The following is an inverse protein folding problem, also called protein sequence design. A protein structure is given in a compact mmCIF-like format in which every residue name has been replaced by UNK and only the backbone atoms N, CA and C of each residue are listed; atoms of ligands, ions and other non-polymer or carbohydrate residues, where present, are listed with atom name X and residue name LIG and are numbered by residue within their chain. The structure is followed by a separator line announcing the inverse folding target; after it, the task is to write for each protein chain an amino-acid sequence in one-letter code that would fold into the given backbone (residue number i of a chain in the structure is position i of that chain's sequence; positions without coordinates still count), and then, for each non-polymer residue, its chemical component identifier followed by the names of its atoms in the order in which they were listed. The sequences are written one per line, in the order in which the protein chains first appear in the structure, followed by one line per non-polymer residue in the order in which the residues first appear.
data_IF_635810893374
#
_entry.id   IF_635810893374
#
_cell.length_a   1.000
_cell.length_b   1.000
_cell.length_c   1.000
_cell.angle_alpha   90.00
_cell.angle_beta   90.00
_cell.angle_gamma   90.00
#
_symmetry.space_group_name_H-M   'P 1'
#
loop_
_entity.id
_entity.type
_entity.pdbx_description
1 polymer ?
#
# COMPACT_ATOMS: atom_id res chain seq x y z
N UNK A 1 -21.43 -6.79 27.67
CA UNK A 1 -21.18 -5.17 27.12
C UNK A 1 -19.98 -4.46 27.55
N UNK A 2 -19.34 -3.97 26.81
CA UNK A 2 -18.09 -3.01 26.85
C UNK A 2 -17.80 -2.47 25.61
N UNK A 3 -18.08 -1.62 25.45
CA UNK A 3 -16.74 -0.36 24.62
C UNK A 3 -17.22 -0.29 23.23
N UNK A 4 -18.24 0.36 22.48
CA UNK A 4 -18.52 1.36 21.35
C UNK A 4 -16.40 1.69 20.55
N UNK A 5 -16.28 1.31 19.79
CA UNK A 5 -14.98 1.50 19.41
C UNK A 5 -15.67 2.76 17.84
N UNK A 6 -16.73 3.61 18.40
CA UNK A 6 -16.70 4.38 17.73
C UNK A 6 -16.21 6.02 17.34
N UNK A 7 -14.71 5.63 17.01
CA UNK A 7 -13.83 7.05 16.76
C UNK A 7 -14.46 7.18 14.85
N UNK A 8 -15.17 8.10 14.97
CA UNK A 8 -15.17 8.80 14.21
C UNK A 8 -14.24 9.72 13.89
N UNK A 9 -13.26 9.65 13.18
CA UNK A 9 -12.82 10.44 13.06
C UNK A 9 -12.35 11.06 11.33
N UNK A 10 -12.85 11.97 10.61
CA UNK A 10 -12.46 11.81 8.73
C UNK A 10 -11.31 12.69 9.02
N UNK A 11 -10.22 11.39 8.03
CA UNK A 11 -8.84 12.65 7.87
C UNK A 11 -7.73 11.17 7.87
N UNK A 12 -6.86 11.26 6.65
CA UNK A 12 -6.46 10.04 6.08
C UNK A 12 -5.80 9.66 7.11
N UNK A 13 -5.03 10.31 8.10
CA UNK A 13 -4.32 9.53 9.07
C UNK A 13 -4.88 8.66 9.68
N UNK A 14 -6.78 8.52 10.22
CA UNK A 14 -7.36 8.09 10.83
C UNK A 14 -7.54 6.61 10.05
N UNK A 15 -7.44 6.12 8.56
CA UNK A 15 -7.84 5.37 7.55
C UNK A 15 -6.81 4.36 7.82
N UNK A 16 -5.20 4.84 8.02
CA UNK A 16 -4.03 4.33 8.13
C UNK A 16 -3.70 3.65 9.21
N UNK A 17 -3.79 4.76 10.34
CA UNK A 17 -4.32 3.68 11.73
C UNK A 17 -4.79 2.64 12.23
N UNK A 18 -6.71 2.94 11.28
CA UNK A 18 -7.13 1.59 11.29
C UNK A 18 -6.42 0.39 10.84
N UNK A 19 -6.18 0.49 9.42
CA UNK A 19 -5.09 -0.22 8.55
C UNK A 19 -4.36 -1.05 9.28
N UNK A 20 -3.44 -0.35 9.85
CA UNK A 20 -2.09 -0.84 11.03
C UNK A 20 -2.84 -1.96 12.00
N UNK A 21 -3.55 -0.86 12.74
CA UNK A 21 -4.56 -2.15 14.53
C UNK A 21 -4.90 -3.19 13.48
N UNK A 22 -5.36 -2.96 12.32
CA UNK A 22 -6.60 -4.15 11.79
C UNK A 22 -5.41 -5.39 11.01
N UNK A 23 -4.30 -4.86 10.75
CA UNK A 23 -3.38 -5.99 10.54
C UNK A 23 -2.18 -6.49 11.55
N UNK A 24 -2.18 -5.83 12.87
CA UNK A 24 -1.88 -6.20 13.66
C UNK A 24 -2.18 -7.21 14.84
N UNK A 25 -3.66 -7.02 14.82
CA UNK A 25 -4.70 -7.92 15.06
C UNK A 25 -4.43 -9.08 14.30
N UNK A 26 -4.72 -9.24 13.14
CA UNK A 26 -4.99 -10.30 12.58
C UNK A 26 -4.54 -11.48 13.77
N UNK A 27 -4.92 -13.24 12.96
CA UNK A 27 -4.55 -14.67 13.65
C UNK A 27 -3.20 -14.48 12.92
N UNK A 28 -2.12 -15.69 13.62
CA UNK A 28 -1.21 -15.41 13.16
C UNK A 28 -1.18 -15.89 11.52
N UNK A 29 -2.33 -17.18 10.88
CA UNK A 29 -2.05 -17.54 9.84
C UNK A 29 -2.42 -16.72 8.48
N UNK A 30 -3.32 -15.73 9.45
CA UNK A 30 -3.99 -14.59 8.21
C UNK A 30 -2.92 -13.53 7.76
N UNK A 31 -2.57 -13.21 9.13
CA UNK A 31 -1.20 -12.16 8.88
C UNK A 31 0.06 -12.69 8.27
N UNK A 32 0.15 -14.24 8.07
CA UNK A 32 1.41 -14.19 7.14
C UNK A 32 1.08 -14.66 6.02
N UNK A 33 -0.21 -14.77 5.96
CA UNK A 33 -0.88 -14.80 4.37
C UNK A 33 -0.82 -13.43 3.48
N UNK A 34 -1.10 -12.05 4.35
CA UNK A 34 -1.28 -10.90 4.00
C UNK A 34 -0.35 -10.53 3.83
N UNK A 35 0.83 -10.45 4.38
CA UNK A 35 2.38 -10.11 4.54
C UNK A 35 3.03 -10.37 3.33
N UNK A 36 2.71 -11.64 2.70
CA UNK A 36 3.35 -12.29 1.36
C UNK A 36 3.06 -11.93 0.93
N UNK A 37 1.17 -11.51 0.43
CA UNK A 37 0.49 -10.61 -0.62
C UNK A 37 1.01 -9.66 -0.79
N UNK A 38 1.14 -8.04 0.30
CA UNK A 38 1.92 -7.39 0.63
C UNK A 38 3.18 -7.47 0.16
N UNK A 39 3.98 -8.01 0.14
CA UNK A 39 5.47 -8.09 -0.13
C UNK A 39 5.64 -8.59 -1.74
N UNK A 40 4.69 -9.32 -1.71
CA UNK A 40 4.42 -9.66 -3.47
C UNK A 40 4.21 -7.79 -4.51
N UNK A 41 3.24 -7.29 -3.69
CA UNK A 41 2.78 -6.00 -3.75
C UNK A 41 3.89 -4.94 -4.15
N UNK A 42 4.60 -5.16 -3.12
CA UNK A 42 5.91 -4.03 -2.68
C UNK A 42 6.88 -4.61 -4.24
N UNK A 43 7.18 -5.67 -4.12
CA UNK A 43 8.56 -5.97 -5.09
C UNK A 43 8.09 -5.66 -6.31
N UNK A 44 6.98 -6.15 -6.80
CA UNK A 44 6.41 -5.68 -8.22
C UNK A 44 6.36 -3.95 -8.56
N UNK A 45 5.48 -3.40 -7.13
CA UNK A 45 5.43 -1.96 -7.24
C UNK A 45 7.02 -1.03 -7.33
N UNK A 46 7.74 -1.72 -6.77
CA UNK A 46 9.11 -0.99 -6.42
C UNK A 46 9.83 -1.20 -7.65
N UNK A 47 9.87 -2.85 -8.25
CA UNK A 47 10.27 -2.51 -9.63
C UNK A 47 9.49 -2.02 -10.46
N UNK A 48 8.58 -1.33 -11.00
CA UNK A 48 8.16 -0.34 -11.77
C UNK A 48 8.16 1.07 -11.55
N UNK A 49 8.04 1.14 -10.09
CA UNK A 49 8.38 2.73 -9.51
C UNK A 49 10.38 2.46 -9.79
N UNK A 50 11.06 2.21 -10.10
CA UNK A 50 12.50 2.47 -10.13
C UNK A 50 12.21 2.39 -12.09
N UNK A 51 11.86 1.74 -12.43
CA UNK A 51 11.69 2.11 -13.79
C UNK A 51 10.85 3.34 -14.31
N UNK A 52 10.04 3.70 -13.18
CA UNK A 52 9.61 4.95 -13.54
C UNK A 52 10.56 6.19 -13.32
N UNK A 53 11.44 6.28 -12.12
CA UNK A 53 12.60 7.15 -11.75
C UNK A 53 13.24 7.35 -13.00
N UNK A 54 13.60 6.38 -14.21
CA UNK A 54 14.28 6.61 -15.03
C UNK A 54 13.40 7.66 -15.93
N UNK A 55 12.49 7.40 -16.03
CA UNK A 55 11.68 7.95 -17.10
C UNK A 55 11.12 9.68 -16.68
N UNK A 56 11.23 9.81 -15.36
CA UNK A 56 11.38 10.99 -14.62
C UNK A 56 12.43 11.82 -14.97
N UNK A 57 13.57 11.13 -14.92
CA UNK A 57 15.21 11.58 -14.82
C UNK A 57 15.28 12.07 -16.32
N UNK A 58 14.61 11.39 -17.30
CA UNK A 58 14.93 11.69 -18.43
C UNK A 58 13.93 12.74 -18.72
N UNK A 59 12.68 13.35 -18.59
CA UNK A 59 11.98 14.25 -18.72
C UNK A 59 12.23 15.56 -18.14
N UNK A 60 13.53 15.31 -17.11
CA UNK A 60 13.97 16.78 -16.25
C UNK A 60 15.56 16.84 -16.92
N UNK A 61 16.11 16.07 -17.77
CA UNK A 61 16.92 16.25 -18.14
C UNK A 61 18.31 15.91 -17.32
N UNK A 62 17.97 15.00 -16.18
CA UNK A 62 18.78 14.93 -15.24
C UNK A 62 19.66 13.39 -15.95
N UNK A 63 21.20 14.09 -16.41
CA UNK A 63 21.86 12.91 -17.27
C UNK A 63 22.65 12.17 -15.98
N UNK A 64 23.00 10.91 -16.31
CA UNK A 64 23.07 9.77 -15.16
C UNK A 64 24.59 9.85 -14.80
N UNK A 65 25.71 10.41 -15.24
CA UNK A 65 27.10 10.29 -15.25
C UNK A 65 27.35 11.80 -14.22
N UNK A 66 26.34 12.89 -14.51
CA UNK A 66 26.54 14.81 -13.83
C UNK A 66 26.12 14.13 -12.38
N UNK A 67 27.11 14.63 -11.12
CA UNK A 67 26.47 14.56 -10.45
C UNK A 67 25.03 15.11 -9.49
N UNK A 68 23.99 14.56 -8.65
CA UNK A 68 22.88 15.26 -8.44
C UNK A 68 23.54 17.05 -7.78
N UNK A 69 24.44 17.07 -7.25
CA UNK A 69 24.63 18.87 -6.75
C UNK A 69 24.89 19.58 -7.45
N UNK A 70 25.36 19.09 -8.87
CA UNK A 70 25.47 20.36 -9.91
C UNK A 70 24.18 21.14 -10.41
N UNK A 71 22.87 20.27 -10.23
CA UNK A 71 21.89 20.60 -10.39
C UNK A 71 21.43 21.96 -9.60
N UNK A 72 20.43 22.38 -9.86
CA UNK A 72 20.13 23.51 -8.81
C UNK A 72 19.27 22.91 -8.41
N UNK A 73 19.10 23.76 -6.84
CA UNK A 73 18.14 23.04 -5.49
C UNK A 73 17.09 22.90 -5.52
N UNK A 74 16.34 23.37 -6.67
CA UNK A 74 14.78 23.44 -7.57
C UNK A 74 14.16 22.28 -7.97
N UNK A 75 15.38 22.17 -8.59
CA UNK A 75 15.56 20.93 -9.87
C UNK A 75 15.43 19.39 -8.76
N UNK A 76 16.27 19.31 -7.49
CA UNK A 76 16.69 18.43 -6.65
C UNK A 76 15.90 17.97 -5.96
N UNK A 77 15.12 19.29 -5.58
CA UNK A 77 13.66 19.18 -4.46
C UNK A 77 12.56 18.55 -5.67
N UNK A 78 12.31 19.46 -6.58
CA UNK A 78 11.00 18.16 -7.03
C UNK A 78 10.96 17.08 -7.89
N UNK A 79 12.82 16.87 -8.02
CA UNK A 79 12.78 15.05 -8.63
C UNK A 79 12.29 14.39 -7.18
N UNK A 80 13.58 14.50 -5.87
CA UNK A 80 12.90 14.31 -5.12
C UNK A 80 11.63 13.96 -4.27
N UNK A 81 10.63 15.19 -4.57
CA UNK A 81 9.37 15.08 -4.11
C UNK A 81 8.17 13.85 -5.24
N UNK A 82 9.09 13.97 -6.57
CA UNK A 82 8.42 13.31 -8.20
C UNK A 82 8.59 11.72 -7.65
N UNK A 83 9.50 11.20 -7.39
CA UNK A 83 10.06 10.26 -6.37
C UNK A 83 9.22 9.57 -5.56
N UNK A 84 9.29 10.10 -4.71
CA UNK A 84 8.50 9.99 -3.85
C UNK A 84 7.27 9.87 -4.08
N UNK A 85 6.56 10.44 -4.35
CA UNK A 85 4.81 10.55 -4.81
C UNK A 85 4.62 9.24 -5.60
N UNK A 86 5.94 9.02 -6.66
CA UNK A 86 6.10 8.09 -7.95
C UNK A 86 5.82 6.71 -7.21
N UNK A 87 6.74 6.37 -6.10
CA UNK A 87 7.35 5.23 -4.86
C UNK A 87 5.78 4.74 -4.42
N UNK A 88 5.21 5.73 -3.70
CA UNK A 88 3.98 5.57 -3.01
C UNK A 88 2.64 5.40 -3.92
N UNK A 89 2.63 5.35 -5.25
CA UNK A 89 1.77 5.47 -5.92
C UNK A 89 1.87 3.99 -6.29
N UNK A 90 2.87 3.83 -6.63
CA UNK A 90 3.41 2.44 -7.76
C UNK A 90 2.91 1.33 -6.08
N UNK A 91 4.03 1.60 -5.11
CA UNK A 91 3.22 0.69 -3.83
C UNK A 91 1.89 0.44 -3.82
N UNK A 92 1.11 1.60 -3.50
CA UNK A 92 -0.57 1.43 -3.25
C UNK A 92 -0.78 0.52 -4.47
N UNK A 93 -0.76 0.94 -5.80
CA UNK A 93 -1.41 0.58 -6.84
C UNK A 93 -1.28 -1.06 -6.71
N UNK A 94 0.20 -1.59 -6.76
CA UNK A 94 0.69 -3.08 -6.84
C UNK A 94 -0.17 -4.26 -5.48
N UNK A 95 0.19 -2.89 -4.56
CA UNK A 95 -0.16 -3.83 -3.02
C UNK A 95 -1.80 -4.16 -3.32
N UNK A 96 -2.25 -2.74 -3.55
CA UNK A 96 -4.17 -3.26 -3.92
C UNK A 96 -4.28 -4.08 -4.91
N UNK A 97 -3.42 -4.05 -6.01
CA UNK A 97 -3.66 -5.01 -7.52
C UNK A 97 -3.71 -6.36 -6.87
N UNK A 98 -2.43 -7.12 -6.16
CA UNK A 98 -1.71 -8.49 -5.42
C UNK A 98 -3.48 -8.65 -4.05
N UNK A 99 -3.33 -7.59 -4.00
CA UNK A 99 -4.47 -8.27 -2.81
C UNK A 99 -5.69 -8.35 -3.32
N UNK A 100 -6.38 -7.56 -4.58
CA UNK A 100 -7.25 -8.20 -4.84
C UNK A 100 -7.04 -9.35 -5.87
N UNK A 101 -6.31 -9.84 -6.52
CA UNK A 101 -6.05 -10.85 -6.95
C UNK A 101 -6.50 -11.94 -6.36
N UNK A 102 -5.93 -12.24 -5.09
CA UNK A 102 -5.25 -12.92 -4.17
C UNK A 102 -6.77 -13.39 -3.41
N UNK A 103 -7.64 -12.39 -3.13
CA UNK A 103 -8.63 -12.42 -2.37
C UNK A 103 -9.85 -12.04 -3.04
N UNK A 104 -9.46 -12.46 -4.31
CA UNK A 104 -10.49 -12.54 -5.22
C UNK A 104 -10.83 -14.17 -5.58
N UNK A 105 -9.69 -15.07 -5.33
CA UNK A 105 -9.97 -16.28 -5.32
C UNK A 105 -10.75 -17.01 -3.76
N UNK A 106 -10.45 -15.94 -2.51
CA UNK A 106 -11.47 -16.09 -1.41
C UNK A 106 -12.92 -15.83 -1.58
N UNK A 107 -13.09 -15.20 -2.39
CA UNK A 107 -14.29 -14.20 -2.94
C UNK A 107 -15.42 -14.85 -3.43
N UNK A 108 -14.30 -16.26 -4.76
CA UNK A 108 -15.24 -16.86 -5.75
C UNK A 108 -15.67 -18.35 -5.00
N UNK A 109 -14.84 -18.52 -3.72
CA UNK A 109 -15.20 -19.70 -2.64
C UNK A 109 -16.28 -19.44 -1.86
N UNK A 110 -16.70 -18.21 -1.72
CA UNK A 110 -17.47 -18.01 -0.84
C UNK A 110 -16.64 -17.78 0.97
N UNK A 111 -15.68 -17.32 1.08
CA UNK A 111 -15.31 -17.20 1.91
C UNK A 111 -15.43 -15.46 2.30
N UNK A 112 -15.26 -14.82 1.45
CA UNK A 112 -15.20 -13.52 2.22
C UNK A 112 -16.30 -12.91 1.10
N UNK A 113 -17.24 -11.99 1.51
CA UNK A 113 -18.08 -10.85 0.73
C UNK A 113 -17.46 -9.80 0.00
N UNK A 114 -18.32 -9.03 -1.40
CA UNK A 114 -17.66 -8.58 -2.28
C UNK A 114 -17.14 -7.13 -1.15
N UNK A 115 -17.92 -6.57 -0.12
CA UNK A 115 -17.77 -5.15 0.68
C UNK A 115 -16.54 -5.64 1.32
N UNK A 116 -15.98 -7.11 2.02
CA UNK A 116 -14.90 -7.47 2.77
C UNK A 116 -13.85 -7.22 1.40
N UNK A 117 -13.73 -8.05 0.61
CA UNK A 117 -12.66 -7.79 -0.94
C UNK A 117 -12.16 -6.23 -1.05
N UNK A 118 -13.51 -5.33 -1.06
CA UNK A 118 -12.84 -4.15 -1.56
C UNK A 118 -12.19 -3.51 -0.18
N UNK A 119 -12.34 -3.70 1.12
CA UNK A 119 -11.89 -3.29 2.69
C UNK A 119 -10.99 -3.64 2.60
N UNK A 120 -10.66 -5.13 2.44
CA UNK A 120 -9.29 -5.55 2.46
C UNK A 120 -8.43 -5.07 1.19
N UNK A 121 -8.63 -4.76 0.17
CA UNK A 121 -7.89 -4.43 -0.97
C UNK A 121 -7.49 -2.72 -0.94
N UNK A 122 -8.37 -1.94 -0.56
CA UNK A 122 -8.72 -0.58 -0.53
C UNK A 122 -7.87 0.18 0.71
N UNK A 123 -8.64 -0.43 1.62
CA UNK A 123 -8.19 0.07 3.34
C UNK A 123 -7.86 -1.03 4.63
N UNK A 124 -7.06 -1.75 3.53
CA UNK A 124 -6.19 -3.01 4.77
C UNK A 124 -7.19 -3.14 6.03
N UNK A 125 -8.72 -3.26 5.89
CA UNK A 125 -9.51 -4.09 6.97
C UNK A 125 -9.82 -4.98 6.46
N UNK A 126 -9.42 -6.03 7.44
CA UNK A 126 -10.07 -7.26 7.77
C UNK A 126 -10.91 -7.82 8.20
N UNK A 127 -11.96 -8.49 7.70
CA UNK A 127 -12.93 -9.48 8.83
C UNK A 127 -12.30 -9.72 10.50
N UNK A 128 -13.61 -9.11 10.76
CA UNK A 128 -13.58 -9.41 12.55
C UNK A 128 -13.01 -10.79 12.63
N UNK A 129 -13.41 -11.97 11.70
CA UNK A 129 -13.47 -12.92 12.45
C UNK A 129 -12.17 -13.55 12.12
N UNK A 130 -11.47 -12.96 11.75
CA UNK A 130 -9.64 -12.88 11.18
C UNK A 130 -8.89 -12.44 12.17
N UNK A 131 -9.38 -11.55 12.96
CA UNK A 131 -8.49 -10.44 13.88
C UNK A 131 -8.73 -11.66 15.59
N UNK A 132 -7.95 -11.53 16.25
CA UNK A 132 -7.63 -12.12 17.86
C UNK A 132 -8.31 -11.50 18.37
N UNK A 133 -8.96 -12.59 19.41
CA UNK A 133 -9.57 -12.23 20.29
C UNK A 133 -11.07 -11.71 20.36
N UNK A 134 -11.46 -12.20 19.42
CA UNK A 134 -13.24 -12.44 19.11
C UNK A 134 -13.53 -13.65 18.72
#
# INVERSE_FOLDING_TARGET
MRAECRVVKIGGIGILIRGIRSQLNLKPHFYAESTKVGGVGCLLGGSLAFYLMFVINSYFGIESDVPMRQYEQSVIVVLFVSYFITLLVCLYVFCALTALLYYRNKYKKGYITKSELKDIAFKSLYPQRWQKGL
#
